data_IF_359997514759
#
_entry.id   IF_359997514759
#
_cell.length_a   1.000
_cell.length_b   1.000
_cell.length_c   1.000
_cell.angle_alpha   90.00
_cell.angle_beta   90.00
_cell.angle_gamma   90.00
#
_symmetry.space_group_name_H-M   'P 1'
#
loop_
_entity.id
_entity.type
_entity.pdbx_description
1 polymer ?
#
# COMPACT_ATOMS: atom_id res chain seq x y z
N UNK A 1 -4.59 -17.63 1.26
CA UNK A 1 -5.19 -18.93 0.64
C UNK A 1 -6.52 -19.04 1.15
N UNK A 2 -7.57 -19.51 0.28
CA UNK A 2 -8.68 -20.07 0.55
C UNK A 2 -8.38 -21.59 0.57
N UNK A 3 -9.20 -22.41 1.35
CA UNK A 3 -9.18 -23.73 1.85
C UNK A 3 -10.03 -24.46 0.84
N UNK A 4 -9.82 -24.95 0.38
CA UNK A 4 -11.17 -25.92 -1.01
C UNK A 4 -11.57 -26.98 -0.37
N UNK A 5 -13.04 -27.10 0.52
CA UNK A 5 -13.08 -28.43 1.32
C UNK A 5 -13.00 -29.65 -0.11
N UNK A 6 -13.53 -29.01 -0.76
CA UNK A 6 -13.63 -30.51 -2.28
C UNK A 6 -12.24 -30.72 -2.70
N UNK A 7 -11.18 -29.90 -2.61
CA UNK A 7 -9.99 -30.37 -3.39
C UNK A 7 -9.11 -30.88 -2.27
N UNK A 8 -9.50 -30.97 -0.54
CA UNK A 8 -8.65 -31.07 0.22
C UNK A 8 -7.58 -30.16 0.47
N UNK A 9 -7.03 -29.30 -0.20
CA UNK A 9 -5.78 -28.36 -0.13
C UNK A 9 -6.47 -26.95 -0.37
N UNK A 10 -5.26 -26.07 0.15
CA UNK A 10 -4.92 -24.73 0.19
C UNK A 10 -5.10 -24.38 -1.33
N UNK A 11 -6.11 -23.75 -1.85
CA UNK A 11 -5.90 -23.18 -2.95
C UNK A 11 -5.91 -21.35 -3.54
N UNK A 12 -4.38 -20.91 -3.91
CA UNK A 12 -4.27 -19.58 -4.45
C UNK A 12 -5.72 -18.91 -4.28
N UNK A 13 -6.28 -18.26 -3.28
CA UNK A 13 -7.39 -17.26 -3.35
C UNK A 13 -7.36 -16.19 -5.07
N UNK A 14 -8.58 -16.44 -5.54
CA UNK A 14 -8.55 -15.36 -6.52
C UNK A 14 -7.89 -14.02 -6.36
N UNK A 15 -6.94 -13.64 -6.75
CA UNK A 15 -6.68 -11.83 -6.56
C UNK A 15 -7.40 -11.17 -7.40
N UNK A 16 -8.04 -10.12 -7.24
CA UNK A 16 -8.50 -9.61 -8.27
C UNK A 16 -8.68 -7.55 -7.52
N UNK A 17 -7.88 -7.07 -8.83
CA UNK A 17 -7.82 -5.70 -8.54
C UNK A 17 -9.42 -5.02 -9.10
N UNK A 18 -9.86 -4.34 -8.39
CA UNK A 18 -11.23 -3.28 -8.74
C UNK A 18 -10.86 -1.84 -8.74
N UNK A 19 -11.44 -1.20 -10.35
CA UNK A 19 -11.67 -0.01 -10.14
C UNK A 19 -12.92 0.67 -10.10
N UNK A 20 -12.94 1.98 -9.14
CA UNK A 20 -14.03 2.60 -9.14
C UNK A 20 -13.80 3.81 -9.58
N UNK A 21 -15.39 4.78 -9.63
CA UNK A 21 -15.37 5.63 -10.16
C UNK A 21 -15.29 6.77 -8.93
N UNK A 22 -15.35 8.51 -9.37
CA UNK A 22 -15.09 9.11 -8.14
C UNK A 22 -16.45 9.47 -7.10
N UNK A 23 -17.41 8.26 -7.34
CA UNK A 23 -18.43 8.01 -6.84
C UNK A 23 -18.33 6.79 -6.06
N UNK A 24 -17.60 6.13 -6.12
CA UNK A 24 -16.69 4.96 -4.98
C UNK A 24 -17.96 3.53 -5.85
N UNK A 25 -18.52 3.93 -7.45
CA UNK A 25 -19.12 2.81 -7.99
C UNK A 25 -18.15 2.34 -8.78
N UNK A 26 -18.41 0.60 -8.59
CA UNK A 26 -17.62 0.03 -9.51
C UNK A 26 -17.44 0.46 -10.78
N UNK A 27 -15.83 0.08 -11.42
CA UNK A 27 -16.65 0.64 -12.88
C UNK A 27 -16.00 -1.08 -13.75
N UNK A 28 -14.67 -1.68 -13.37
CA UNK A 28 -14.22 -2.59 -13.43
C UNK A 28 -13.67 -3.69 -12.84
N UNK A 29 -13.53 -4.52 -12.65
CA UNK A 29 -12.40 -5.77 -12.24
C UNK A 29 -11.75 -6.46 -12.84
N UNK A 30 -10.42 -6.31 -12.72
CA UNK A 30 -9.44 -7.62 -13.52
C UNK A 30 -8.85 -8.63 -12.42
N UNK A 31 -8.90 -9.82 -12.79
CA UNK A 31 -8.60 -10.84 -12.27
C UNK A 31 -7.04 -10.51 -12.05
N UNK A 32 -6.50 -10.42 -11.10
CA UNK A 32 -4.78 -10.51 -10.69
C UNK A 32 -3.91 -11.56 -11.08
N UNK A 33 -3.29 -11.35 -11.82
CA UNK A 33 -2.19 -12.62 -12.03
C UNK A 33 -1.94 -13.10 -10.84
N UNK A 34 -1.94 -14.25 -10.05
CA UNK A 34 -1.18 -14.50 -8.65
C UNK A 34 0.55 -14.02 -8.67
N UNK A 35 0.73 -12.91 -7.64
CA UNK A 35 1.94 -12.74 -6.95
C UNK A 35 2.46 -11.55 -8.29
N UNK A 36 1.46 -10.39 -8.89
CA UNK A 36 1.43 -9.59 -9.30
C UNK A 36 1.66 -8.11 -8.11
N UNK A 37 1.85 -7.21 -8.42
CA UNK A 37 1.90 -6.52 -6.89
C UNK A 37 1.26 -5.28 -7.42
N UNK A 38 0.32 -4.21 -7.08
CA UNK A 38 -0.61 -2.99 -7.44
C UNK A 38 0.29 -2.55 -8.39
N UNK A 39 1.58 -2.40 -8.24
CA UNK A 39 2.74 -1.23 -9.18
C UNK A 39 2.66 -2.05 -10.41
N UNK A 40 2.96 -3.23 -10.53
CA UNK A 40 2.74 -4.07 -11.49
C UNK A 40 1.96 -4.28 -12.45
N UNK A 41 0.35 -3.99 -11.35
CA UNK A 41 -1.06 -4.39 -12.49
C UNK A 41 -1.02 -3.46 -13.27
N UNK A 42 -0.73 -1.59 -12.09
CA UNK A 42 -1.24 -0.69 -12.80
C UNK A 42 -0.15 -0.31 -14.13
N UNK A 43 0.81 -0.62 -14.08
CA UNK A 43 1.88 -0.62 -15.52
C UNK A 43 1.28 -1.34 -16.46
N UNK A 44 0.89 -2.49 -16.20
CA UNK A 44 0.46 -3.40 -17.27
C UNK A 44 -1.37 -2.53 -18.04
N UNK A 45 -1.51 -2.31 -17.03
CA UNK A 45 -2.96 -1.54 -17.27
C UNK A 45 -3.06 -0.37 -18.40
N UNK A 46 -2.30 0.40 -17.71
CA UNK A 46 -1.95 2.07 -17.57
C UNK A 46 -1.86 1.79 -19.95
N UNK A 47 -1.22 1.25 -20.93
CA UNK A 47 -2.01 1.41 -21.81
C UNK A 47 -3.19 1.10 -22.35
N UNK A 48 -3.50 0.15 -22.23
CA UNK A 48 -5.11 -0.33 -22.23
C UNK A 48 -5.87 1.05 -22.00
N UNK A 49 -5.69 1.14 -20.84
CA UNK A 49 -6.57 1.82 -20.52
C UNK A 49 -6.83 3.36 -21.32
N UNK A 50 -5.37 4.02 -21.59
CA UNK A 50 -4.97 4.90 -22.84
C UNK A 50 -6.07 4.75 -23.95
N UNK A 51 -5.45 3.78 -24.20
CA UNK A 51 -6.18 3.12 -25.55
C UNK A 51 -7.73 3.56 -25.64
N UNK A 52 -8.37 3.00 -24.34
CA UNK A 52 -10.27 3.23 -24.26
C UNK A 52 -10.46 4.77 -23.17
N UNK A 53 -9.70 5.11 -23.03
CA UNK A 53 -9.95 6.61 -22.92
C UNK A 53 -9.60 7.91 -23.81
N UNK A 54 -8.73 7.51 -24.91
CA UNK A 54 -7.65 8.44 -25.36
C UNK A 54 -6.65 9.29 -25.19
N UNK A 55 -6.28 10.05 -26.25
CA UNK A 55 -4.87 10.73 -25.44
C UNK A 55 -5.17 11.80 -25.16
N UNK A 56 -6.26 12.31 -25.66
CA UNK A 56 -6.68 14.00 -24.44
C UNK A 56 -6.97 13.95 -22.80
N UNK A 57 -7.96 13.26 -22.99
CA UNK A 57 -8.49 12.84 -21.58
C UNK A 57 -7.37 12.61 -20.48
N UNK A 58 -7.05 13.29 -19.60
CA UNK A 58 -6.39 13.77 -18.18
C UNK A 58 -7.41 12.70 -17.66
N UNK A 59 -6.69 11.42 -16.53
CA UNK A 59 -7.76 10.63 -15.90
C UNK A 59 -6.70 10.95 -14.52
N UNK A 60 -7.37 11.68 -13.59
CA UNK A 60 -6.92 11.22 -12.17
C UNK A 60 -6.78 9.76 -11.36
N UNK A 61 -5.91 8.90 -11.27
CA UNK A 61 -6.26 7.87 -10.60
C UNK A 61 -5.62 7.66 -9.43
N UNK A 62 -6.54 7.41 -7.94
CA UNK A 62 -6.41 7.02 -6.03
C UNK A 62 -6.10 5.74 -6.29
N UNK A 63 -4.53 6.19 -5.60
CA UNK A 63 -4.30 4.46 -4.83
C UNK A 63 -3.82 4.52 -3.45
N UNK A 64 -4.25 3.31 -2.95
CA UNK A 64 -3.03 3.16 -1.84
C UNK A 64 -1.86 3.36 -1.55
N UNK A 65 -1.11 3.69 -0.61
CA UNK A 65 0.58 3.38 -0.56
C UNK A 65 0.67 2.24 -0.66
N UNK A 66 0.60 0.69 -0.78
CA UNK A 66 1.34 -0.13 -1.72
C UNK A 66 0.99 0.21 -3.00
N UNK A 67 1.03 1.47 -3.77
CA UNK A 67 0.97 1.24 -5.00
C UNK A 67 2.35 2.29 -5.04
N UNK A 68 2.91 2.63 -4.19
CA UNK A 68 4.49 3.37 -3.74
C UNK A 68 5.21 3.30 -4.84
N UNK A 69 5.61 3.70 -5.86
CA UNK A 69 6.57 3.93 -7.19
C UNK A 69 6.95 4.92 -7.45
N UNK A 70 7.67 5.90 -7.46
CA UNK A 70 8.27 7.37 -8.03
C UNK A 70 8.43 7.10 -9.70
N UNK A 71 8.59 5.83 -9.95
CA UNK A 71 8.84 5.64 -11.24
C UNK A 71 7.52 5.45 -12.51
N UNK A 72 6.54 4.55 -11.26
CA UNK A 72 5.33 4.55 -11.84
C UNK A 72 4.32 5.67 -11.96
N UNK A 73 4.63 6.47 -10.79
CA UNK A 73 3.76 7.99 -11.08
C UNK A 73 4.78 8.81 -12.04
N UNK A 74 5.80 8.94 -12.41
CA UNK A 74 6.40 9.35 -13.33
C UNK A 74 6.02 9.14 -14.94
N UNK A 75 5.57 7.97 -15.00
CA UNK A 75 5.69 6.94 -15.94
C UNK A 75 3.99 7.02 -16.38
N UNK A 76 2.62 7.38 -15.29
CA UNK A 76 1.58 7.44 -15.53
C UNK A 76 1.38 8.89 -15.90
N UNK A 77 1.77 9.75 -15.58
CA UNK A 77 2.06 11.08 -15.67
C UNK A 77 2.28 11.58 -17.07
N UNK A 78 3.59 10.43 -17.86
CA UNK A 78 3.65 10.84 -19.57
C UNK A 78 2.60 9.89 -20.05
N UNK A 79 1.82 9.39 -19.37
CA UNK A 79 0.71 8.46 -20.22
C UNK A 79 -0.52 9.54 -20.04
N UNK A 80 -0.56 10.88 -19.59
CA UNK A 80 -1.57 11.48 -19.60
C UNK A 80 -2.52 11.07 -18.34
N UNK A 81 -2.13 10.28 -16.97
CA UNK A 81 -2.41 10.16 -15.80
C UNK A 81 -2.20 10.75 -14.86
N UNK A 82 -3.11 11.46 -13.66
CA UNK A 82 -2.81 11.84 -12.58
C UNK A 82 -2.49 11.09 -11.50
N UNK A 83 -1.43 10.44 -10.71
CA UNK A 83 -1.38 9.70 -9.65
C UNK A 83 -1.58 10.47 -8.58
N UNK A 84 -2.70 10.23 -7.59
CA UNK A 84 -2.97 10.61 -6.67
C UNK A 84 -3.17 9.56 -4.95
N UNK A 85 -2.21 9.65 -5.10
CA UNK A 85 -2.03 8.59 -3.63
C UNK A 85 -1.10 9.18 -1.87
N UNK A 86 -1.44 8.27 -1.10
CA UNK A 86 -0.39 8.81 -0.06
C UNK A 86 0.99 8.80 0.05
N UNK A 87 2.10 10.15 0.36
CA UNK A 87 3.08 9.81 0.80
C UNK A 87 3.30 8.24 1.72
N UNK A 88 4.54 7.76 1.51
CA UNK A 88 5.50 6.28 2.09
C UNK A 88 6.38 6.94 2.46
N UNK A 89 7.43 6.67 3.87
CA UNK A 89 8.05 7.01 4.42
C UNK A 89 8.35 8.24 5.05
N UNK A 90 9.55 8.00 6.37
CA UNK A 90 9.39 9.12 7.17
C UNK A 90 9.94 10.14 6.00
N UNK A 91 9.22 11.59 6.25
CA UNK A 91 9.56 12.39 5.93
C UNK A 91 9.20 13.61 6.56
N UNK A 92 10.46 15.36 6.28
CA UNK A 92 10.24 16.27 7.01
C UNK A 92 8.70 17.14 6.86
N UNK A 93 8.91 17.32 8.09
CA UNK A 93 7.51 17.95 8.53
C UNK A 93 7.56 19.46 7.69
N UNK A 94 6.11 19.73 6.67
CA UNK A 94 5.84 21.24 6.42
C UNK A 94 5.79 22.32 7.35
N UNK A 95 6.51 22.96 7.04
CA UNK A 95 6.32 24.43 8.21
C UNK A 95 4.69 24.82 8.49
N UNK A 96 4.72 24.96 9.68
CA UNK A 96 3.38 25.16 10.46
C UNK A 96 3.07 26.26 9.74
N UNK A 97 3.31 27.20 9.40
CA UNK A 97 3.16 28.39 8.98
C UNK A 97 2.40 28.30 7.46
N UNK A 98 2.46 27.14 6.67
CA UNK A 98 1.98 27.18 5.18
C UNK A 98 0.83 26.35 5.02
N UNK A 99 0.16 26.38 6.40
CA UNK A 99 -1.04 25.25 6.73
C UNK A 99 -2.31 26.88 6.67
N UNK A 100 -3.33 26.41 5.89
CA UNK A 100 -4.40 27.48 5.63
C UNK A 100 -5.69 26.47 5.38
N UNK A 101 -7.41 27.13 6.24
CA UNK A 101 -8.47 26.52 5.86
C UNK A 101 -8.60 26.29 4.88
N UNK A 102 -8.86 25.38 4.01
CA UNK A 102 -9.45 25.32 2.83
C UNK A 102 -11.52 24.55 2.76
N UNK A 103 -11.54 24.96 1.79
CA UNK A 103 -13.10 24.83 1.89
C UNK A 103 -13.48 24.08 0.14
N UNK A 104 -14.47 22.84 0.22
CA UNK A 104 -14.94 22.21 -0.77
C UNK A 104 -16.57 21.86 -0.72
N UNK A 105 -16.97 21.97 -2.11
CA UNK A 105 -18.61 21.82 -1.88
C UNK A 105 -19.12 20.68 -3.37
N UNK A 106 -19.37 19.45 -2.22
CA UNK A 106 -19.64 18.42 -3.20
C UNK A 106 -20.74 18.61 -4.33
N UNK A 107 -20.61 17.46 -5.35
CA UNK A 107 -21.74 17.24 -5.94
C UNK A 107 -23.17 17.66 -5.53
N UNK A 108 -23.47 17.35 -4.42
CA UNK A 108 -24.50 17.60 -3.62
C UNK A 108 -25.19 19.27 -2.62
N UNK A 109 -24.06 19.75 -2.75
CA UNK A 109 -23.59 21.26 -2.48
C UNK A 109 -23.44 21.28 -0.61
N UNK A 110 -22.78 19.70 -0.31
CA UNK A 110 -22.49 19.66 0.76
C UNK A 110 -20.86 20.58 1.31
N UNK A 111 -20.69 20.92 2.25
CA UNK A 111 -19.80 22.30 2.25
C UNK A 111 -18.88 21.27 3.39
N UNK A 112 -17.23 21.01 2.83
CA UNK A 112 -16.28 20.27 3.74
C UNK A 112 -14.86 21.28 3.89
N UNK A 113 -15.06 21.24 4.97
CA UNK A 113 -14.03 22.21 5.76
C UNK A 113 -12.73 21.62 6.09
N UNK A 114 -11.87 22.03 6.13
CA UNK A 114 -10.57 21.62 6.28
C UNK A 114 -9.14 22.81 6.79
N UNK A 115 -9.38 22.61 8.18
CA UNK A 115 -8.45 23.41 9.49
C UNK A 115 -7.43 23.57 8.78
N UNK A 116 -6.34 22.95 8.26
CA UNK A 116 -5.11 23.18 8.33
C UNK A 116 -5.02 21.97 6.61
N UNK A 117 -4.32 23.05 6.15
CA UNK A 117 -4.21 21.97 4.82
C UNK A 117 -2.81 23.27 4.48
N UNK A 118 -1.81 22.42 3.81
CA UNK A 118 -0.57 22.88 2.54
C UNK A 118 -0.70 22.64 1.61
N UNK A 119 -0.33 23.34 0.62
CA UNK A 119 -0.15 23.28 -0.90
C UNK A 119 0.92 23.33 -1.19
N UNK A 120 1.78 22.05 -1.17
CA UNK A 120 3.40 22.52 -1.30
C UNK A 120 3.68 21.54 -2.94
N UNK A 121 5.16 21.50 -3.00
CA UNK A 121 5.73 21.05 -3.79
C UNK A 121 6.97 19.53 -3.44
N UNK A 122 6.85 18.37 -3.79
CA UNK A 122 8.08 17.66 -3.50
C UNK A 122 8.54 17.09 -4.75
N UNK A 123 10.27 16.82 -5.03
CA UNK A 123 10.99 16.25 -5.59
C UNK A 123 11.10 14.81 -5.51
N UNK A 124 10.41 13.96 -6.14
CA UNK A 124 11.03 12.58 -6.04
C UNK A 124 12.36 11.95 -6.90
N UNK A 125 13.07 11.32 -6.21
CA UNK A 125 13.91 10.29 -7.12
C UNK A 125 13.84 9.33 -7.54
N UNK A 126 14.14 8.41 -8.49
CA UNK A 126 14.06 7.13 -8.86
C UNK A 126 15.41 6.62 -9.52
N UNK A 127 15.73 5.44 -9.21
CA UNK A 127 16.79 4.76 -10.37
C UNK A 127 17.70 4.50 -9.86
N UNK A 128 19.34 4.06 -9.83
CA UNK A 128 20.17 4.18 -9.22
C UNK A 128 21.09 4.84 -8.79
N UNK A 129 21.81 5.13 -7.65
CA UNK A 129 22.42 6.05 -6.97
C UNK A 129 23.23 6.77 -8.24
N UNK A 130 23.54 7.82 -7.78
CA UNK A 130 23.95 8.71 -9.40
C UNK A 130 23.72 9.03 -10.42
N UNK A 131 22.63 8.35 -10.81
CA UNK A 131 21.70 8.51 -12.10
C UNK A 131 20.20 8.61 -11.35
N UNK A 132 19.88 9.09 -10.55
CA UNK A 132 18.50 9.22 -10.37
C UNK A 132 17.71 10.32 -11.76
N UNK A 133 16.72 9.65 -12.18
CA UNK A 133 15.53 10.62 -12.60
C UNK A 133 14.85 11.07 -11.10
N UNK A 134 14.98 12.54 -11.57
CA UNK A 134 14.08 13.31 -10.27
C UNK A 134 12.55 13.84 -11.06
N UNK A 135 11.82 13.68 -9.96
CA UNK A 135 9.94 13.96 -10.69
C UNK A 135 9.97 15.29 -9.90
N UNK A 136 9.30 16.31 -9.96
CA UNK A 136 8.26 17.05 -9.34
C UNK A 136 7.18 16.55 -9.56
N UNK A 137 6.43 16.61 -7.98
CA UNK A 137 4.62 16.37 -7.90
C UNK A 137 4.56 17.73 -6.98
N UNK A 138 3.39 17.86 -6.79
CA UNK A 138 2.67 18.49 -6.00
C UNK A 138 2.24 17.53 -4.44
N UNK A 139 2.21 18.28 -3.53
CA UNK A 139 2.20 17.79 -2.38
C UNK A 139 0.93 18.53 -1.74
N UNK A 140 0.07 18.21 -1.08
CA UNK A 140 -0.78 18.07 -0.36
C UNK A 140 -0.90 17.78 1.00
N UNK A 141 -0.14 18.35 2.09
CA UNK A 141 -0.25 17.93 3.62
C UNK A 141 -1.60 18.69 4.46
N UNK A 142 -1.78 18.00 5.67
CA UNK A 142 -2.96 17.67 6.33
C UNK A 142 -1.95 17.56 7.82
N UNK A 143 -2.69 18.22 8.92
CA UNK A 143 -2.42 18.20 9.94
C UNK A 143 -3.69 17.17 10.27
N UNK A 144 -3.15 15.88 11.23
CA UNK A 144 -4.26 15.29 11.69
C UNK A 144 -4.10 14.56 13.26
N UNK A 145 -5.19 14.08 14.21
CA UNK A 145 -4.67 13.68 15.05
C UNK A 145 -3.36 12.44 15.12
N UNK A 146 -2.34 12.08 15.76
CA UNK A 146 -1.83 11.38 15.87
C UNK A 146 -2.60 9.68 16.36
N UNK A 147 -2.11 8.68 15.60
CA UNK A 147 -2.66 7.03 15.90
C UNK A 147 -2.20 7.26 17.41
N UNK A 148 -2.78 6.19 18.33
CA UNK A 148 -2.43 5.76 19.52
C UNK A 148 -0.62 4.95 19.86
N UNK A 149 -0.10 4.40 18.67
CA UNK A 149 1.12 3.98 18.35
C UNK A 149 2.43 5.11 18.39
N UNK A 150 1.68 6.13 17.43
CA UNK A 150 2.55 7.82 17.57
C UNK A 150 2.68 8.31 18.64
N UNK A 151 1.37 8.30 19.03
CA UNK A 151 1.25 9.15 21.09
C UNK A 151 2.02 8.67 21.82
N UNK A 152 1.99 7.32 21.29
CA UNK A 152 2.47 6.34 22.70
C UNK A 152 4.51 6.59 22.57
N UNK A 153 4.63 6.35 20.86
CA UNK A 153 6.32 6.48 20.99
C UNK A 153 7.09 7.92 21.16
N UNK A 154 6.22 8.53 20.78
CA UNK A 154 6.57 10.17 20.27
C UNK A 154 6.30 11.35 21.18
N UNK A 155 4.82 10.96 22.08
CA UNK A 155 5.00 12.52 22.76
C UNK A 155 3.48 13.05 21.98
N UNK A 156 3.91 13.02 20.66
CA UNK A 156 3.39 14.02 19.36
C UNK A 156 1.54 13.40 19.77
N UNK A 157 0.97 14.69 19.76
CA UNK A 157 -0.68 14.79 20.03
C UNK A 157 -1.24 14.67 18.06
N UNK A 158 -0.37 15.24 17.14
CA UNK A 158 -0.64 15.49 15.87
C UNK A 158 0.48 14.65 15.17
N UNK A 159 0.16 14.54 13.99
CA UNK A 159 1.22 14.41 12.49
C UNK A 159 0.78 15.00 11.58
N UNK A 160 1.68 14.92 10.51
CA UNK A 160 1.21 15.14 8.99
C UNK A 160 1.11 14.14 8.32
N UNK A 161 -0.06 14.45 7.62
CA UNK A 161 -0.32 12.90 6.63
C UNK A 161 0.02 13.93 4.77
N UNK A 162 0.59 13.48 4.05
CA UNK A 162 1.15 13.70 2.85
C UNK A 162 0.41 13.41 1.61
N UNK A 163 -0.76 13.91 0.67
CA UNK A 163 -0.92 13.26 -0.53
C UNK A 163 -0.22 14.07 -1.47
N UNK A 164 0.01 13.32 -2.54
CA UNK A 164 1.09 13.12 -3.95
C UNK A 164 -0.13 13.24 -4.82
N UNK A 165 0.21 13.88 -5.89
CA UNK A 165 -0.62 14.29 -6.89
C UNK A 165 0.27 14.76 -8.49
N UNK A 166 -0.02 14.86 -9.10
CA UNK A 166 0.59 15.55 -10.71
C UNK A 166 -0.24 16.14 -10.58
N UNK A 167 -2.10 16.08 -10.10
CA UNK A 167 -2.98 17.20 -10.98
C UNK A 167 -2.39 18.50 -10.05
N UNK A 168 -2.39 19.73 -11.33
CA UNK A 168 -2.53 21.09 -10.86
C UNK A 168 -3.61 21.93 -10.92
N UNK A 169 -4.82 21.20 -11.49
CA UNK A 169 -6.07 21.74 -11.74
C UNK A 169 -7.00 21.85 -10.51
N UNK A 170 -7.32 20.42 -9.73
CA UNK A 170 -8.06 21.20 -8.75
C UNK A 170 -7.30 21.77 -7.63
N UNK A 171 -8.35 22.38 -7.02
CA UNK A 171 -7.95 22.87 -5.36
C UNK A 171 -7.37 21.56 -4.76
N UNK A 172 -6.53 22.53 -3.54
CA UNK A 172 -6.15 21.55 -2.53
C UNK A 172 -7.08 20.77 -1.53
N UNK A 173 -8.47 21.38 -1.45
CA UNK A 173 -9.64 20.94 -0.57
C UNK A 173 -10.10 19.92 -1.68
N UNK A 174 -10.46 19.98 -2.79
CA UNK A 174 -11.02 19.12 -4.07
C UNK A 174 -10.39 18.00 -3.89
N UNK A 175 -8.31 17.66 -3.51
CA UNK A 175 -7.69 16.43 -4.03
C UNK A 175 -7.83 16.03 -2.70
N UNK A 176 -7.65 16.54 -1.09
CA UNK A 176 -8.45 16.33 0.06
C UNK A 176 -9.61 15.53 0.40
N UNK A 177 -10.51 16.07 -0.63
CA UNK A 177 -12.17 15.48 -0.42
C UNK A 177 -11.43 13.84 -1.09
N UNK A 178 -11.40 14.28 -2.05
CA UNK A 178 -11.10 13.12 -3.35
C UNK A 178 -10.54 11.82 -2.53
N UNK A 179 -9.01 12.02 -1.81
CA UNK A 179 -8.46 10.80 -1.45
C UNK A 179 -8.63 10.51 -0.32
N UNK A 180 -10.18 11.15 0.63
CA UNK A 180 -10.73 10.86 1.52
C UNK A 180 -12.49 9.73 0.93
N UNK A 181 -12.47 10.39 -0.50
CA UNK A 181 -13.70 9.66 -1.02
C UNK A 181 -13.39 8.25 -1.09
N UNK A 182 -12.15 8.03 -1.70
CA UNK A 182 -11.86 6.83 -2.24
C UNK A 182 -12.38 5.87 -1.21
N UNK A 183 -12.83 5.96 0.25
CA UNK A 183 -13.21 4.82 1.14
C UNK A 183 -14.50 4.17 0.74
N UNK A 184 -15.40 5.27 -0.08
CA UNK A 184 -16.42 4.51 -0.65
C UNK A 184 -16.12 3.04 -1.36
N UNK A 185 -15.05 3.11 -1.94
CA UNK A 185 -14.74 1.43 -2.47
C UNK A 185 -15.08 0.46 -1.38
N UNK A 186 -14.16 0.66 -0.25
CA UNK A 186 -14.63 0.09 1.19
C UNK A 186 -16.03 -0.44 1.23
N UNK A 187 -16.54 0.90 0.93
CA UNK A 187 -18.66 0.80 1.70
C UNK A 187 -19.09 0.01 0.48
N UNK A 188 -18.66 -0.04 -0.82
CA UNK A 188 -18.73 -1.00 -1.96
C UNK A 188 -18.80 -2.63 -1.40
N UNK A 189 -17.78 -3.03 -0.93
CA UNK A 189 -17.08 -4.41 -0.72
C UNK A 189 -18.34 -4.49 0.46
N UNK A 190 -18.09 -3.83 1.29
CA UNK A 190 -18.95 -4.32 2.67
C UNK A 190 -20.55 -4.54 2.21
N UNK A 191 -21.39 -3.91 0.99
CA UNK A 191 -22.65 -3.55 0.61
C UNK A 191 -22.68 -5.15 -0.34
N UNK A 192 -21.78 -4.73 -0.98
CA UNK A 192 -21.95 -6.05 -2.29
C UNK A 192 -21.50 -7.54 -1.33
N UNK A 193 -20.97 -7.62 -0.60
CA UNK A 193 -20.37 -8.86 0.21
C UNK A 193 -22.53 -8.96 1.07
N UNK A 194 -23.08 -7.90 1.66
CA UNK A 194 -24.05 -8.58 2.05
C UNK A 194 -25.34 -8.25 1.21
N UNK A 195 -25.59 -7.72 0.40
CA UNK A 195 -26.82 -7.74 -1.08
C UNK A 195 -26.21 -8.85 -2.09
N UNK A 196 -25.06 -8.84 -2.77
CA UNK A 196 -24.98 -9.54 -3.73
C UNK A 196 -23.72 -10.33 -4.06
N UNK A 197 -23.70 -11.23 -2.77
CA UNK A 197 -22.93 -12.15 -2.75
C UNK A 197 -21.80 -12.34 -3.26
N UNK A 198 -20.69 -10.85 -3.38
CA UNK A 198 -19.80 -10.77 -3.41
C UNK A 198 -18.98 -11.78 -3.99
N UNK A 199 -18.78 -12.62 -2.28
CA UNK A 199 -17.39 -13.44 -1.61
C UNK A 199 -18.20 -15.08 -2.01
N UNK A 200 -18.96 -15.20 -2.72
CA UNK A 200 -19.70 -16.64 -3.21
C UNK A 200 -18.65 -16.64 -4.41
N UNK A 201 -18.89 -18.63 -3.72
CA UNK A 201 -18.08 -18.96 -4.50
C UNK A 201 -19.07 -19.66 -5.80
N UNK A 202 -18.37 -19.08 -7.23
CA UNK A 202 -19.16 -18.85 -8.39
C UNK A 202 -19.00 -20.34 -9.04
N UNK A 203 -17.35 -21.16 -8.98
CA UNK A 203 -17.07 -21.78 -9.75
C UNK A 203 -16.59 -22.78 -8.85
N UNK A 204 -16.61 -24.69 -8.67
CA UNK A 204 -15.96 -25.39 -8.35
C UNK A 204 -14.82 -25.92 -9.46
N UNK A 205 -15.09 -25.54 -10.33
CA UNK A 205 -14.09 -25.98 -11.61
C UNK A 205 -12.72 -25.57 -11.47
N UNK A 206 -11.80 -26.51 -11.71
CA UNK A 206 -10.03 -26.11 -11.21
C UNK A 206 -9.46 -26.99 -12.65
N UNK A 207 -8.33 -26.11 -13.16
CA UNK A 207 -7.29 -26.60 -13.93
C UNK A 207 -5.93 -26.69 -13.81
N UNK A 208 -4.75 -27.32 -14.21
CA UNK A 208 -3.44 -27.26 -13.40
C UNK A 208 -3.11 -25.64 -14.18
N UNK A 209 -2.52 -25.37 -13.18
CA UNK A 209 -1.83 -23.82 -13.05
C UNK A 209 -0.82 -23.81 -14.02
N UNK A 210 0.16 -22.85 -14.50
CA UNK A 210 1.42 -22.98 -15.41
C UNK A 210 2.37 -23.37 -14.27
N UNK A 211 3.13 -24.33 -15.06
CA UNK A 211 3.97 -25.01 -13.92
C UNK A 211 5.49 -23.95 -14.22
N UNK A 212 5.84 -23.11 -15.69
CA UNK A 212 6.57 -23.05 -15.74
C UNK A 212 6.49 -20.93 -15.44
N UNK A 213 5.19 -20.99 -14.52
CA UNK A 213 4.76 -18.86 -13.74
C UNK A 213 6.08 -19.63 -12.92
N UNK A 214 6.90 -18.48 -12.80
CA UNK A 214 8.11 -17.85 -11.69
C UNK A 214 6.95 -17.27 -10.42
N UNK A 215 7.28 -17.83 -9.47
CA UNK A 215 7.15 -17.90 -8.38
C UNK A 215 8.14 -17.37 -7.44
N UNK A 216 7.62 -16.53 -6.10
CA UNK A 216 9.41 -16.17 -4.88
C UNK A 216 9.64 -17.69 -4.42
N UNK A 217 10.82 -17.70 -4.30
CA UNK A 217 11.67 -18.43 -3.89
C UNK A 217 11.29 -18.75 -2.46
N UNK A 218 10.63 -19.39 -1.57
CA UNK A 218 10.89 -20.15 -0.04
C UNK A 218 11.69 -20.09 0.43
N UNK A 219 13.09 -20.51 -0.10
CA UNK A 219 14.15 -20.90 0.32
C UNK A 219 14.37 -19.48 0.82
N UNK A 220 14.73 -18.59 -0.37
CA UNK A 220 15.25 -17.53 -0.31
C UNK A 220 14.58 -16.68 0.47
N UNK A 221 13.55 -16.59 1.27
CA UNK A 221 12.66 -15.76 1.79
C UNK A 221 12.98 -16.44 3.72
N UNK A 222 13.62 -17.36 3.57
CA UNK A 222 14.45 -18.15 4.81
C UNK A 222 15.42 -17.61 4.78
N UNK A 223 16.57 -17.83 4.02
CA UNK A 223 17.85 -17.07 4.04
C UNK A 223 17.81 -15.20 4.30
N UNK A 224 16.49 -14.78 3.78
CA UNK A 224 16.76 -13.69 3.95
C UNK A 224 16.75 -13.38 5.36
N UNK A 225 15.28 -14.16 6.45
CA UNK A 225 14.89 -13.98 7.82
C UNK A 225 16.34 -14.54 8.66
N UNK A 226 16.95 -15.57 8.20
CA UNK A 226 18.19 -16.06 9.08
C UNK A 226 19.17 -14.72 8.68
N UNK A 227 19.58 -13.89 7.46
CA UNK A 227 20.26 -13.35 7.55
C UNK A 227 19.80 -11.70 8.29
N UNK A 228 18.30 -11.28 8.43
CA UNK A 228 17.84 -10.35 8.76
C UNK A 228 18.25 -10.30 10.40
N UNK A 229 18.17 -11.72 10.93
CA UNK A 229 18.15 -11.75 12.57
C UNK A 229 19.85 -12.02 12.92
N UNK A 230 20.82 -12.17 12.10
CA UNK A 230 21.97 -12.09 12.25
C UNK A 230 22.03 -10.55 12.27
N UNK A 231 21.86 -10.07 11.25
CA UNK A 231 22.14 -8.43 10.94
C UNK A 231 21.66 -7.61 12.72
N UNK A 232 20.32 -8.16 13.08
CA UNK A 232 20.15 -7.69 14.03
C UNK A 232 20.69 -8.05 15.26
N UNK A 233 21.02 -9.28 15.41
CA UNK A 233 22.09 -9.74 16.65
C UNK A 233 23.61 -9.17 16.18
N UNK A 234 23.94 -8.45 15.27
CA UNK A 234 25.54 -8.07 15.27
C UNK A 234 25.22 -6.82 15.90
N UNK A 235 24.52 -5.63 15.52
CA UNK A 235 23.63 -4.25 15.96
C UNK A 235 23.62 -4.47 17.79
N UNK A 236 23.62 -5.55 17.93
CA UNK A 236 22.71 -5.56 19.30
C UNK A 236 24.21 -5.74 20.10
N UNK A 237 25.43 -6.65 19.69
CA UNK A 237 26.43 -6.84 19.80
C UNK A 237 27.23 -5.57 20.22
N UNK A 238 27.22 -5.32 18.76
CA UNK A 238 28.20 -3.80 18.77
C UNK A 238 28.05 -3.05 19.79
N UNK A 239 26.57 -2.21 19.71
CA UNK A 239 25.71 -1.69 20.40
C UNK A 239 25.80 -2.10 22.32
N UNK A 240 26.30 -3.41 22.05
CA UNK A 240 26.80 -3.65 23.81
C UNK A 240 27.97 -3.62 24.05
N UNK A 241 28.98 -3.55 22.80
CA UNK A 241 30.61 -3.52 22.82
C UNK A 241 30.78 -2.21 22.96
N UNK A 242 29.75 -1.16 22.73
CA UNK A 242 30.52 0.20 22.22
C UNK A 242 30.05 0.91 23.89
N UNK A 243 28.86 0.47 24.56
CA UNK A 243 28.52 0.71 25.75
C UNK A 243 29.88 0.35 26.73
N UNK A 244 30.81 -0.97 26.62
CA UNK A 244 31.58 -1.53 27.42
C UNK A 244 33.14 -1.25 26.95
N UNK A 245 33.48 -0.16 26.07
CA UNK A 245 34.36 0.37 25.80
C UNK A 245 34.15 1.63 25.97
N UNK A 246 33.13 2.32 26.03
CA UNK A 246 32.64 3.78 26.57
C UNK A 246 33.23 3.49 28.24
N UNK A 247 32.79 2.51 28.80
CA UNK A 247 33.03 2.29 30.35
C UNK A 247 34.52 2.29 30.62
N UNK A 248 35.21 1.65 29.98
CA UNK A 248 37.01 0.84 29.90
C UNK A 248 37.32 2.61 29.55
N UNK A 249 36.79 3.37 28.21
CA UNK A 249 37.57 4.64 28.03
C UNK A 249 36.83 5.42 29.56
N UNK A 250 35.82 5.56 30.25
CA UNK A 250 35.60 6.49 30.93
C UNK A 250 35.51 6.15 32.63
N UNK A 251 37.31 6.12 33.06
CA UNK A 251 37.53 5.97 34.72
C UNK A 251 37.47 6.87 35.54
N UNK A 252 36.97 6.09 36.96
CA UNK A 252 36.57 7.35 37.79
C UNK A 252 37.73 8.32 38.14
N UNK A 253 37.63 9.54 39.06
CA UNK A 253 38.21 10.37 38.80
C UNK A 253 39.59 10.07 39.65
N UNK A 254 40.89 10.11 39.21
CA UNK A 254 42.23 9.66 40.10
C UNK A 254 42.67 8.35 39.75
N UNK A 255 41.46 7.32 39.02
CA UNK A 255 42.11 5.87 38.80
C UNK A 255 42.80 5.90 36.93
N UNK A 256 43.88 5.50 37.08
CA UNK A 256 44.62 5.16 35.11
C UNK A 256 44.51 3.80 34.77
N UNK A 257 43.48 3.50 34.15
CA UNK A 257 43.64 2.27 33.26
C UNK A 257 44.04 2.22 32.26
N UNK A 258 45.34 0.96 31.81
CA UNK A 258 45.37 0.81 30.61
C UNK A 258 44.59 0.04 30.30
N UNK A 259 44.51 0.26 28.76
CA UNK A 259 43.35 -0.58 27.71
C UNK A 259 44.64 -1.47 27.01
N UNK A 260 44.55 -2.35 26.66
CA UNK A 260 45.32 -2.94 26.10
C UNK A 260 44.16 -3.54 24.45
N UNK A 261 45.61 -4.05 23.47
CA UNK A 261 44.09 -4.78 22.38
C UNK A 261 43.96 -5.83 22.50
N UNK A 262 44.54 -6.79 23.74
CA UNK A 262 43.83 -7.93 24.24
C UNK A 262 42.56 -7.61 24.49
N UNK A 263 41.99 -6.59 25.48
CA UNK A 263 41.05 -6.64 26.01
C UNK A 263 39.89 -5.99 25.19
N UNK A 264 40.50 -4.81 24.21
CA UNK A 264 39.13 -5.01 23.08
C UNK A 264 39.30 -5.70 21.74
N UNK A 265 39.75 -6.66 22.02
CA UNK A 265 39.86 -7.95 21.06
C UNK A 265 39.16 -9.34 21.73
N UNK A 266 38.65 -9.28 22.82
CA UNK A 266 37.97 -10.32 23.78
C UNK A 266 36.91 -9.29 23.74
N UNK A 267 36.89 -8.20 23.95
CA UNK A 267 35.45 -7.30 23.71
C UNK A 267 34.93 -7.77 22.51
N UNK A 268 35.52 -7.65 21.43
CA UNK A 268 34.85 -7.33 19.81
C UNK A 268 34.88 -8.88 19.55
N UNK A 269 35.07 -9.92 20.49
CA UNK A 269 35.67 -11.25 20.07
C UNK A 269 33.74 -11.84 19.28
N UNK A 270 32.80 -11.39 20.14
CA UNK A 270 31.83 -11.95 19.55
C UNK A 270 30.81 -11.53 18.62
N UNK A 271 31.09 -9.82 18.76
CA UNK A 271 30.70 -9.13 17.33
C UNK A 271 31.53 -9.71 15.77
N UNK A 272 32.85 -9.57 15.94
CA UNK A 272 33.68 -10.46 14.62
C UNK A 272 33.15 -11.69 14.22
N UNK A 273 33.00 -12.56 15.53
CA UNK A 273 32.01 -13.86 15.18
C UNK A 273 30.72 -13.70 14.51
N UNK A 274 29.87 -12.62 15.32
CA UNK A 274 28.49 -12.65 14.80
C UNK A 274 28.46 -12.02 13.15
N UNK A 275 29.55 -11.01 12.82
CA UNK A 275 29.91 -10.35 11.57
C UNK A 275 30.52 -11.42 10.50
N UNK A 276 31.49 -12.39 11.14
CA UNK A 276 31.29 -14.10 10.24
C UNK A 276 30.56 -14.92 9.60
N UNK A 277 29.17 -14.66 10.57
CA UNK A 277 27.83 -15.67 10.43
C UNK A 277 26.80 -15.23 9.16
N UNK A 278 26.95 -13.46 9.73
CA UNK A 278 26.59 -12.40 8.41
C UNK A 278 26.64 -12.37 6.87
N UNK A 279 27.73 -12.26 6.85
CA UNK A 279 28.95 -12.67 5.87
C UNK A 279 28.41 -14.08 4.89
N UNK A 280 28.46 -15.02 6.06
CA UNK A 280 28.44 -15.72 5.12
C UNK A 280 26.90 -16.34 5.11
N UNK A 281 25.43 -15.67 5.77
CA UNK A 281 24.61 -15.75 5.37
C UNK A 281 24.09 -14.76 4.55
N UNK A 282 24.96 -13.78 4.38
CA UNK A 282 24.78 -13.21 2.96
C UNK A 282 25.50 -13.78 1.72
N UNK A 283 26.29 -14.30 1.89
CA UNK A 283 26.34 -14.89 0.61
C UNK A 283 25.53 -16.20 0.05
N UNK A 284 25.06 -17.04 1.32
CA UNK A 284 23.76 -17.69 1.03
C UNK A 284 22.61 -17.44 0.22
N UNK A 285 22.25 -16.12 0.83
CA UNK A 285 21.09 -15.43 0.46
C UNK A 285 21.28 -14.96 -1.26
N UNK A 286 22.48 -14.34 -1.39
CA UNK A 286 22.68 -14.12 -2.32
C UNK A 286 22.94 -15.04 -3.83
N UNK A 287 23.43 -16.01 -3.34
CA UNK A 287 23.62 -17.12 -4.61
C UNK A 287 22.15 -17.58 -5.01
N UNK A 288 21.23 -17.58 -3.98
CA UNK A 288 19.58 -18.43 -4.30
C UNK A 288 19.12 -17.33 -5.04
N UNK A 289 18.78 -17.87 -6.21
CA UNK A 289 17.54 -17.28 -7.51
C UNK A 289 16.34 -16.76 -6.66
N UNK A 290 15.71 -15.40 -6.74
CA UNK A 290 14.72 -14.99 -6.53
C UNK A 290 13.57 -15.64 -6.81
N UNK A 291 12.91 -15.94 -7.91
CA UNK A 291 12.00 -16.86 -8.42
C UNK A 291 12.58 -18.07 -9.04
N UNK A 292 11.91 -19.28 -8.62
CA UNK A 292 11.70 -20.20 -9.25
C UNK A 292 10.38 -21.12 -10.11
N UNK A 293 10.31 -22.01 -11.07
CA UNK A 293 9.13 -22.44 -11.85
C UNK A 293 7.93 -23.28 -10.52
N UNK A 294 6.62 -22.56 -10.65
CA UNK A 294 5.59 -22.92 -9.54
C UNK A 294 5.82 -24.55 -9.95
N UNK A 295 5.97 -25.67 -11.31
CA UNK A 295 6.29 -26.81 -10.56
C UNK A 295 7.60 -27.50 -10.19
N UNK A 296 8.51 -26.80 -9.34
CA UNK A 296 9.71 -27.05 -8.74
C UNK A 296 8.94 -26.60 -7.13
N UNK A 297 8.04 -25.52 -6.76
CA UNK A 297 8.02 -25.28 -5.77
C UNK A 297 6.54 -25.61 -5.19
N UNK A 298 5.82 -25.97 -6.33
CA UNK A 298 4.71 -27.10 -5.66
C UNK A 298 4.18 -27.76 -7.34
N UNK A 299 4.37 -28.70 -6.93
CA UNK A 299 3.94 -29.56 -8.17
C UNK A 299 2.13 -29.90 -8.11
N UNK A 300 1.91 -29.61 -9.31
CA UNK A 300 0.40 -30.02 -9.45
C UNK A 300 -0.13 -29.44 -9.25
N UNK A 301 0.25 -27.95 -8.33
CA UNK A 301 -0.70 -26.85 -8.43
C UNK A 301 -1.86 -26.64 -9.28
N UNK A 302 -3.39 -26.61 -8.56
CA UNK A 302 -4.46 -26.11 -9.37
C UNK A 302 -4.24 -24.80 -9.06
N UNK A 303 -5.59 -24.07 -10.23
CA UNK A 303 -5.79 -22.72 -10.07
C UNK A 303 -7.73 -22.98 -9.87
N UNK A 304 -8.36 -22.42 -9.30
CA UNK A 304 -9.54 -22.25 -9.62
C UNK A 304 -9.85 -21.36 -11.35
N UNK A 305 -11.39 -21.95 -11.68
CA UNK A 305 -11.39 -20.96 -13.15
C UNK A 305 -12.45 -19.98 -12.58
N UNK A 306 -12.09 -18.58 -13.63
CA UNK A 306 -12.45 -17.29 -13.11
C UNK A 306 -13.04 -16.61 -14.32
N UNK A 307 -13.42 -17.13 -15.17
CA UNK A 307 -14.29 -16.29 -16.22
C UNK A 307 -15.95 -16.98 -15.58
N UNK A 308 -16.46 -17.35 -15.43
CA UNK A 308 -17.90 -17.61 -14.55
C UNK A 308 -17.54 -16.35 -13.45
N UNK A 309 -16.67 -16.16 -12.86
CA UNK A 309 -16.39 -15.03 -11.22
C UNK A 309 -16.39 -14.08 -12.32
N UNK A 310 -15.74 -13.75 -13.51
CA UNK A 310 -15.67 -12.16 -13.96
C UNK A 310 -17.04 -11.76 -14.50
N UNK A 311 -18.27 -12.58 -14.94
CA UNK A 311 -19.08 -12.32 -15.68
C UNK A 311 -20.08 -12.07 -14.40
N UNK A 312 -20.20 -12.98 -13.50
CA UNK A 312 -20.97 -12.52 -12.47
C UNK A 312 -20.80 -11.54 -11.50
N UNK A 313 -19.46 -10.91 -11.55
CA UNK A 313 -18.49 -9.72 -11.13
C UNK A 313 -19.73 -8.66 -12.06
N UNK A 314 -19.64 -9.13 -13.26
CA UNK A 314 -20.07 -7.56 -14.30
C UNK A 314 -21.57 -7.26 -13.93
N UNK A 315 -22.20 -8.40 -13.87
CA UNK A 315 -24.13 -8.47 -13.32
C UNK A 315 -23.61 -8.05 -11.85
N UNK A 316 -23.29 -8.16 -10.57
CA UNK A 316 -22.83 -7.68 -9.13
C UNK A 316 -22.81 -6.35 -9.48
N UNK A 317 -21.53 -5.63 -10.07
CA UNK A 317 -21.29 -4.03 -10.62
C UNK A 317 -22.36 -3.66 -10.66
N UNK A 318 -23.16 -4.01 -12.02
CA UNK A 318 -24.24 -3.63 -12.75
C UNK A 318 -25.91 -3.23 -11.76
N UNK A 319 -25.41 -4.27 -11.32
CA UNK A 319 -26.85 -4.49 -9.84
C UNK A 319 -26.63 -3.31 -8.89
N UNK A 320 -25.39 -2.97 -7.92
CA UNK A 320 -25.03 -2.18 -7.62
C UNK A 320 -24.74 -0.64 -7.85
N UNK A 321 -24.51 -0.66 -9.16
CA UNK A 321 -24.28 1.13 -10.00
C UNK A 321 -26.27 1.08 -10.40
N UNK A 322 -27.08 0.30 -10.81
CA UNK A 322 -28.48 0.48 -10.57
C UNK A 322 -29.10 1.14 -9.26
N UNK A 323 -28.66 0.69 -8.22
CA UNK A 323 -29.21 0.86 -6.60
C UNK A 323 -28.39 2.01 -6.34
N UNK A 324 -27.39 2.43 -6.84
CA UNK A 324 -26.74 3.94 -6.71
C UNK A 324 -27.43 4.78 -7.20
N UNK A 325 -27.51 4.31 -8.16
CA UNK A 325 -28.27 5.48 -9.23
C UNK A 325 -29.68 6.47 -8.73
N UNK A 326 -30.69 5.12 -8.73
CA UNK A 326 -31.72 5.19 -8.14
C UNK A 326 -31.41 5.73 -6.78
N UNK A 327 -31.00 5.68 -5.67
CA UNK A 327 -30.31 6.09 -4.43
C UNK A 327 -30.40 7.72 -4.47
N UNK A 328 -29.15 8.29 -5.93
CA UNK A 328 -28.31 9.48 -6.29
C UNK A 328 -30.17 10.03 -6.82
N UNK A 329 -30.83 9.86 -7.43
CA UNK A 329 -31.92 10.15 -7.76
C UNK A 329 -33.35 10.86 -7.02
N UNK A 330 -33.22 9.50 -6.15
CA UNK A 330 -34.14 10.33 -4.70
C UNK A 330 -33.59 11.25 -4.35
N UNK A 331 -32.08 11.45 -3.63
CA UNK A 331 -31.75 12.19 -3.22
C UNK A 331 -31.86 13.37 -4.18
N UNK A 332 -31.62 13.83 -5.03
CA UNK A 332 -31.32 15.08 -5.84
C UNK A 332 -32.92 15.41 -6.03
N UNK A 333 -33.79 14.36 -6.57
CA UNK A 333 -35.07 15.10 -7.10
C UNK A 333 -36.21 15.35 -5.87
N UNK A 334 -35.91 14.82 -4.42
CA UNK A 334 -36.93 14.90 -3.25
C UNK A 334 -36.18 15.48 -2.42
N UNK A 335 -34.70 15.75 -2.16
CA UNK A 335 -33.57 16.35 -1.37
C UNK A 335 -33.85 15.44 0.27
N UNK A 336 -34.45 14.25 0.00
CA UNK A 336 -34.57 13.11 1.06
C UNK A 336 -32.55 12.74 1.20
N UNK A 337 -32.17 13.77 2.63
CA UNK A 337 -30.80 12.75 3.25
C UNK A 337 -31.03 11.87 3.94
N UNK A 338 -30.44 10.60 3.81
CA UNK A 338 -30.65 9.42 4.75
C UNK A 338 -29.97 9.98 6.41
N UNK A 339 -31.29 9.79 7.23
CA UNK A 339 -31.21 10.08 8.66
C UNK A 339 -29.91 9.64 9.13
N UNK A 340 -28.89 10.28 9.95
CA UNK A 340 -27.71 9.95 10.23
C UNK A 340 -27.54 9.20 11.31
N UNK A 341 -28.99 9.05 12.06
CA UNK A 341 -29.19 8.14 13.28
C UNK A 341 -29.52 7.29 13.15
N UNK A 342 -30.18 6.08 11.75
CA UNK A 342 -31.10 5.29 11.24
C UNK A 342 -30.49 4.25 9.83
N UNK A 343 -29.11 3.96 10.55
CA UNK A 343 -28.36 2.82 9.80
C UNK A 343 -28.84 1.72 10.86
N UNK A 344 -29.92 1.82 11.69
CA UNK A 344 -29.89 0.27 12.64
C UNK A 344 -31.44 0.49 12.44
N UNK A 345 -32.27 1.41 11.89
CA UNK A 345 -33.96 1.52 12.05
C UNK A 345 -34.62 1.01 11.00
N UNK A 346 -34.10 0.70 9.86
CA UNK A 346 -35.07 0.03 8.20
C UNK A 346 -34.77 -1.64 8.49
N UNK A 347 -34.42 -2.42 9.38
CA UNK A 347 -34.83 -4.00 9.65
C UNK A 347 -35.53 -4.50 10.89
N UNK A 348 -36.34 -3.75 10.89
CA UNK A 348 -37.80 -4.39 11.94
C UNK A 348 -39.00 -3.60 11.64
N UNK A 349 -39.59 -3.92 10.70
CA UNK A 349 -41.03 -4.51 10.06
C UNK A 349 -41.42 -4.73 8.41
N UNK A 350 -41.37 -6.03 8.17
CA UNK A 350 -42.67 -7.38 8.88
C UNK A 350 -41.93 -8.27 8.29
#
# INVERSE_FOLDING_TARGET
KQYSTRLKFPVPASMESWVADANGSPVFMVMAKPSTSLVGELRRLTPKLRDMIGDERRVLIGFDREGWSPQLFHDLSRAGFDPLTWRKGATEDVSPDLFGKVEYADQFGTKHEYGKVADTTVTLAYGPAGQEICFRMRQISRIVAAGKQVREATGQEHRQIHILTTNTDLPAAEIVFRMSARWRHENYFRYARQHFALDAHDSYQAFTDDSERRVPNPLKDKAKQKRDALAAKVRALAAAADVQELALCSPEPGEAVTITNKMLNELNAPVLAAEKQLAQASKEYQAMSAKLPLGEVNPGQQVLESELKQVLHAFRMAAYNVTMMLVTQVRTQTGYKAASSQAHVFVRQA
#
